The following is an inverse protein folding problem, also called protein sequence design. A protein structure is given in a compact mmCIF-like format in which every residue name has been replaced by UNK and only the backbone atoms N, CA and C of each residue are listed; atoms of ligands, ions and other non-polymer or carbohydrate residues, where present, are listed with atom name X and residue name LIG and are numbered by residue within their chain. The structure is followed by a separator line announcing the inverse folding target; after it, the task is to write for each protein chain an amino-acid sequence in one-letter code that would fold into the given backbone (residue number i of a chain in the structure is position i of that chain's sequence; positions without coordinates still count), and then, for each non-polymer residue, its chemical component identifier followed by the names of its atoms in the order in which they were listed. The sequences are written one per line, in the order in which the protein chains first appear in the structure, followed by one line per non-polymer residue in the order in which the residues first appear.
data_IF_173814659481
#
_entry.id   IF_173814659481
#
_cell.length_a   1.000
_cell.length_b   1.000
_cell.length_c   1.000
_cell.angle_alpha   90.00
_cell.angle_beta   90.00
_cell.angle_gamma   90.00
#
_symmetry.space_group_name_H-M   'P 1'
#
loop_
_entity.id
_entity.type
_entity.pdbx_description
1 polymer ?
#
# COMPACT_ATOMS: atom_id res chain seq x y z
N UNK A 1 24.22 -12.25 23.49
CA UNK A 1 25.64 -11.85 22.69
C UNK A 1 25.72 -12.70 21.64
N UNK A 2 25.97 -12.45 20.39
CA UNK A 2 26.01 -13.58 19.36
C UNK A 2 27.08 -14.40 19.30
N UNK A 3 27.08 -15.55 19.03
CA UNK A 3 28.36 -16.47 19.48
C UNK A 3 29.33 -16.30 18.19
N UNK A 4 30.86 -16.41 18.17
CA UNK A 4 31.47 -15.89 17.17
C UNK A 4 31.19 -17.15 15.94
N UNK A 5 30.93 -18.34 16.19
CA UNK A 5 30.06 -19.02 14.82
C UNK A 5 29.00 -18.24 13.99
N UNK A 6 28.32 -17.89 14.95
CA UNK A 6 27.14 -17.18 14.07
C UNK A 6 27.31 -15.67 13.94
N UNK A 7 28.21 -14.94 13.94
CA UNK A 7 28.68 -13.92 13.42
C UNK A 7 29.10 -14.33 11.73
N UNK A 8 29.87 -15.09 12.05
CA UNK A 8 30.81 -15.82 10.70
C UNK A 8 29.72 -16.19 9.78
N UNK A 9 28.97 -17.05 10.23
CA UNK A 9 27.63 -17.49 9.47
C UNK A 9 27.22 -16.06 8.57
N UNK A 10 26.62 -15.16 9.37
CA UNK A 10 26.23 -14.15 8.81
C UNK A 10 26.38 -13.13 8.24
N UNK A 11 28.13 -13.03 8.33
CA UNK A 11 28.95 -12.24 7.53
C UNK A 11 29.22 -13.27 6.00
N UNK A 12 29.46 -14.32 5.77
CA UNK A 12 28.92 -15.33 4.86
C UNK A 12 27.98 -15.13 3.99
N UNK A 13 26.80 -14.86 4.98
CA UNK A 13 25.40 -14.57 4.54
C UNK A 13 25.43 -13.34 3.83
N UNK A 14 25.57 -12.41 4.20
CA UNK A 14 25.81 -11.00 3.49
C UNK A 14 26.77 -10.82 2.30
N UNK A 15 27.70 -11.27 2.76
CA UNK A 15 29.02 -11.42 1.17
C UNK A 15 28.13 -11.69 0.34
N UNK A 16 27.29 -12.90 0.00
CA UNK A 16 26.64 -13.69 -0.94
C UNK A 16 25.63 -12.60 -1.78
N UNK A 17 25.00 -11.36 -1.03
CA UNK A 17 24.14 -10.93 -1.27
C UNK A 17 24.89 -9.30 -1.70
N UNK A 18 25.82 -9.17 -0.75
CA UNK A 18 26.75 -7.75 -0.84
C UNK A 18 28.22 -7.71 -1.91
N UNK A 19 28.36 -9.23 -2.29
CA UNK A 19 30.10 -8.97 -2.81
C UNK A 19 30.99 -9.31 -1.49
N UNK A 20 32.20 -9.54 -1.15
CA UNK A 20 33.37 -9.29 -0.58
C UNK A 20 33.39 -7.93 -0.09
N UNK A 21 33.72 -7.84 1.84
CA UNK A 21 33.31 -7.32 2.54
C UNK A 21 34.69 -7.35 3.21
N UNK A 22 35.46 -6.19 3.93
CA UNK A 22 35.67 -6.31 5.10
C UNK A 22 35.38 -6.08 6.47
N UNK A 23 35.04 -6.98 6.87
CA UNK A 23 34.27 -6.61 8.31
C UNK A 23 35.21 -6.29 9.73
N UNK A 24 34.17 -5.42 10.16
CA UNK A 24 34.66 -4.81 11.72
C UNK A 24 33.50 -5.44 12.37
N UNK A 25 33.64 -6.83 12.99
CA UNK A 25 32.68 -7.08 14.00
C UNK A 25 31.29 -7.24 13.16
N UNK A 26 30.44 -6.64 13.18
CA UNK A 26 29.19 -7.19 12.75
C UNK A 26 28.71 -5.94 11.53
N UNK A 27 29.92 -5.30 11.25
CA UNK A 27 29.63 -4.29 10.11
C UNK A 27 30.93 -4.31 9.21
N UNK A 28 30.73 -3.89 7.84
CA UNK A 28 31.61 -3.88 6.76
C UNK A 28 31.21 -2.62 5.79
N UNK A 29 32.09 -2.04 5.14
CA UNK A 29 32.05 -0.77 4.13
C UNK A 29 31.40 -1.57 2.86
N UNK A 30 30.63 -0.71 2.31
CA UNK A 30 30.44 -1.54 1.06
C UNK A 30 30.34 -0.18 -0.35
N UNK A 31 30.14 -0.79 -1.12
CA UNK A 31 29.40 0.03 -2.38
C UNK A 31 28.27 0.23 -2.36
N UNK A 32 27.63 0.95 -2.57
CA UNK A 32 26.22 1.65 -2.28
C UNK A 32 25.51 0.86 -3.65
N UNK A 33 24.83 0.06 -3.46
CA UNK A 33 23.75 -0.70 -4.55
C UNK A 33 23.21 0.79 -5.82
N UNK A 34 22.73 1.73 -4.70
CA UNK A 34 22.93 2.78 -5.61
C UNK A 34 23.27 4.15 -5.81
N UNK A 35 24.75 3.51 -6.06
CA UNK A 35 25.80 4.50 -6.22
C UNK A 35 25.46 5.31 -7.56
N UNK A 36 24.49 5.04 -8.81
CA UNK A 36 24.38 5.62 -9.98
C UNK A 36 23.31 6.47 -9.71
N UNK A 37 22.68 6.73 -8.37
CA UNK A 37 21.85 7.47 -8.13
C UNK A 37 22.23 8.35 -7.28
N UNK A 38 23.66 8.88 -7.11
CA UNK A 38 24.07 9.80 -6.25
C UNK A 38 24.57 10.77 -7.09
N UNK A 39 24.21 11.91 -6.58
CA UNK A 39 24.61 13.23 -7.12
C UNK A 39 25.65 13.78 -6.69
N UNK A 40 26.33 13.09 -4.93
CA UNK A 40 27.97 13.78 -4.91
C UNK A 40 28.70 12.29 -5.04
N UNK A 41 30.13 12.91 -5.18
CA UNK A 41 31.27 11.37 -5.05
C UNK A 41 30.95 10.70 -3.80
N UNK A 42 31.05 9.32 -3.78
CA UNK A 42 31.29 8.47 -2.64
C UNK A 42 32.30 8.55 -2.47
N UNK A 43 32.20 8.94 -0.77
CA UNK A 43 33.25 8.09 0.05
C UNK A 43 33.11 7.17 0.65
N UNK A 44 34.25 6.31 0.81
CA UNK A 44 34.31 4.83 1.57
C UNK A 44 33.46 4.14 2.04
N UNK A 45 33.30 5.14 3.48
CA UNK A 45 32.34 4.98 4.56
C UNK A 45 30.69 5.30 4.63
N UNK A 46 30.65 6.03 3.40
CA UNK A 46 29.00 6.56 2.96
C UNK A 46 28.02 5.83 2.55
N UNK A 47 28.76 4.03 2.84
CA UNK A 47 27.28 2.45 2.66
C UNK A 47 28.09 1.46 3.48
N UNK A 48 27.15 1.31 4.48
CA UNK A 48 27.82 -0.40 5.31
C UNK A 48 26.61 -1.07 5.20
N UNK A 49 27.42 -1.95 5.31
CA UNK A 49 26.13 -3.55 5.67
C UNK A 49 26.28 -3.78 6.90
N UNK A 50 25.49 -4.31 7.25
CA UNK A 50 25.27 -4.99 9.09
C UNK A 50 24.72 -6.17 9.38
N UNK A 51 25.61 -7.51 9.04
CA UNK A 51 25.06 -8.95 9.51
C UNK A 51 24.73 -9.00 10.53
N UNK A 52 25.01 -8.18 11.79
CA UNK A 52 24.27 -9.07 13.15
C UNK A 52 23.93 -7.69 14.15
N UNK A 53 22.78 -7.73 14.91
CA UNK A 53 22.66 -6.58 15.69
C UNK A 53 24.21 -5.71 16.09
N UNK A 54 24.57 -4.71 16.23
CA UNK A 54 25.73 -4.01 16.38
C UNK A 54 25.19 -2.66 17.29
N UNK A 55 25.86 -2.71 18.30
CA UNK A 55 26.03 -1.63 19.04
C UNK A 55 26.43 -0.18 18.78
N UNK A 56 25.31 0.45 18.90
CA UNK A 56 25.34 2.36 18.54
C UNK A 56 25.40 3.52 19.57
N UNK A 57 25.78 4.28 19.61
CA UNK A 57 25.70 5.00 20.82
C UNK A 57 23.89 5.52 20.72
N UNK A 58 23.26 5.14 21.77
CA UNK A 58 22.16 5.21 22.19
C UNK A 58 20.99 4.02 21.86
N UNK A 59 21.47 2.92 21.15
CA UNK A 59 20.99 1.57 20.76
C UNK A 59 21.33 0.79 20.12
N UNK A 60 20.65 -0.30 19.22
CA UNK A 60 21.04 -1.30 18.40
C UNK A 60 20.92 -1.30 17.39
N UNK A 61 21.45 -1.54 16.24
CA UNK A 61 21.49 -1.41 14.87
C UNK A 61 21.40 -2.57 14.62
N UNK A 62 19.79 -2.87 13.76
CA UNK A 62 19.73 -3.77 13.03
C UNK A 62 20.26 -4.43 12.04
N UNK A 63 20.10 -5.78 11.63
CA UNK A 63 20.80 -6.33 10.13
C UNK A 63 20.06 -5.39 8.91
N UNK A 64 20.81 -5.17 8.14
CA UNK A 64 20.35 -4.13 7.34
C UNK A 64 21.12 -3.47 6.23
N UNK A 65 21.48 -2.80 5.30
CA UNK A 65 22.51 -1.78 4.43
C UNK A 65 21.63 -0.41 4.69
N UNK A 66 23.10 0.74 4.78
CA UNK A 66 22.87 2.17 5.76
C UNK A 66 23.63 2.50 5.07
N UNK A 67 22.84 3.94 3.95
CA UNK A 67 23.47 4.81 3.13
C UNK A 67 22.73 6.06 3.48
N UNK A 68 24.24 6.93 3.79
CA UNK A 68 23.70 8.64 4.26
C UNK A 68 22.88 8.91 3.10
N UNK A 69 23.25 8.84 1.73
CA UNK A 69 22.20 9.14 0.69
C UNK A 69 20.92 9.16 0.56
N UNK A 70 19.92 9.96 0.41
CA UNK A 70 18.37 9.65 0.29
C UNK A 70 17.81 9.32 -1.49
N UNK A 71 18.94 10.01 -1.75
CA UNK A 71 18.50 9.62 -3.44
C UNK A 71 18.51 7.58 -3.84
N UNK A 72 19.71 6.85 -2.83
CA UNK A 72 19.84 5.60 -2.90
C UNK A 72 18.51 4.46 -2.78
N UNK A 73 17.76 4.96 -1.36
CA UNK A 73 16.68 4.81 -0.04
C UNK A 73 16.09 3.61 -0.56
N UNK A 74 15.26 3.36 -2.33
CA UNK A 74 14.45 2.35 -2.54
C UNK A 74 15.51 0.95 -2.72
N UNK A 75 17.20 1.56 -3.41
CA UNK A 75 18.48 -0.01 -3.92
C UNK A 75 18.40 -0.38 -2.46
N UNK A 76 18.95 0.39 -1.46
CA UNK A 76 19.20 0.24 -0.30
C UNK A 76 18.80 -0.54 0.50
N UNK A 77 16.86 -0.42 0.30
CA UNK A 77 16.31 -0.80 1.01
C UNK A 77 15.47 -1.98 0.54
N UNK A 78 15.42 -2.61 -0.88
CA UNK A 78 15.47 -4.16 -1.39
C UNK A 78 16.52 -4.50 -0.96
N UNK A 79 17.42 -4.42 -1.22
CA UNK A 79 19.18 -5.05 -0.57
C UNK A 79 18.97 -5.54 1.24
N UNK A 80 18.71 -4.36 1.61
CA UNK A 80 18.31 -4.74 3.22
C UNK A 80 17.36 -5.49 3.47
N UNK A 81 16.10 -5.74 2.65
CA UNK A 81 15.59 -6.98 2.73
C UNK A 81 15.57 -8.20 2.23
N UNK A 82 16.24 -8.64 1.55
CA UNK A 82 17.15 -9.58 0.97
C UNK A 82 17.81 -9.75 2.28
N UNK A 83 19.24 -9.04 2.54
CA UNK A 83 19.77 -9.58 3.78
C UNK A 83 18.93 -10.11 4.81
N UNK A 84 18.02 -9.25 5.33
CA UNK A 84 17.00 -9.72 6.57
C UNK A 84 16.50 -10.85 6.31
N UNK A 85 15.79 -11.14 5.41
CA UNK A 85 15.10 -12.56 5.35
C UNK A 85 15.99 -13.57 4.92
N UNK A 86 17.20 -13.43 4.64
CA UNK A 86 18.42 -14.39 4.13
C UNK A 86 18.90 -14.97 5.48
N UNK A 87 19.16 -13.76 6.89
CA UNK A 87 19.45 -13.97 8.33
C UNK A 87 18.33 -14.51 9.26
N UNK A 88 17.44 -14.89 8.68
CA UNK A 88 15.97 -15.07 9.02
C UNK A 88 15.77 -14.42 9.64
N UNK A 89 15.39 -13.15 9.76
CA UNK A 89 14.93 -11.76 10.25
C UNK A 89 14.28 -11.87 9.61
N UNK A 90 13.10 -12.63 9.45
CA UNK A 90 11.56 -12.35 8.81
C UNK A 90 10.88 -11.21 9.78
N UNK A 91 10.21 -10.06 9.18
CA UNK A 91 9.17 -9.46 9.68
C UNK A 91 8.01 -9.89 10.60
N UNK A 92 8.67 -10.60 11.55
CA UNK A 92 7.55 -11.28 12.92
C UNK A 92 8.54 -11.01 14.10
N UNK A 93 8.57 -10.48 14.98
CA UNK A 93 9.10 -10.47 16.41
C UNK A 93 9.17 -11.85 16.48
N UNK A 94 10.94 -11.79 17.09
CA UNK A 94 11.24 -13.02 18.28
C UNK A 94 10.00 -13.47 19.25
N UNK A 95 10.19 -15.27 18.70
CA UNK A 95 10.40 -16.04 19.49
C UNK A 95 10.68 -17.02 19.05
N UNK A 96 11.42 -17.97 19.06
CA UNK A 96 11.47 -19.95 18.55
C UNK A 96 12.76 -20.26 18.74
N UNK A 97 13.57 -20.72 19.50
CA UNK A 97 14.71 -21.62 19.60
C UNK A 97 14.70 -22.61 18.34
N UNK A 98 15.91 -22.98 17.77
CA UNK A 98 16.65 -23.36 16.86
C UNK A 98 15.94 -25.16 17.58
N UNK A 99 15.39 -25.83 16.68
CA UNK A 99 15.47 -27.05 16.58
C UNK A 99 16.18 -27.55 15.33
N UNK A 100 17.81 -28.60 15.16
CA UNK A 100 17.76 -28.63 13.76
C UNK A 100 16.29 -29.52 13.05
N UNK A 101 15.74 -28.85 11.66
CA UNK A 101 15.21 -30.17 11.11
C UNK A 101 16.24 -30.58 10.17
N UNK A 102 15.70 -31.63 10.01
CA UNK A 102 16.71 -33.02 9.21
C UNK A 102 15.73 -32.28 7.52
N UNK A 103 16.98 -32.20 6.95
CA UNK A 103 17.33 -31.78 5.32
C UNK A 103 16.70 -32.93 4.58
N UNK A 104 15.04 -33.06 4.60
CA UNK A 104 14.37 -34.54 4.22
C UNK A 104 13.65 -33.36 3.02
N UNK A 105 14.15 -33.56 1.40
CA UNK A 105 13.23 -33.37 0.44
C UNK A 105 12.77 -32.54 0.22
N UNK A 106 12.51 -30.51 0.23
CA UNK A 106 11.93 -29.80 -0.52
C UNK A 106 12.14 -29.70 -1.76
N UNK A 107 11.30 -30.47 -2.54
CA UNK A 107 11.38 -29.88 -4.16
C UNK A 107 11.35 -27.86 -3.69
N UNK A 108 12.06 -27.39 -4.90
CA UNK A 108 12.08 -26.36 -4.82
C UNK A 108 10.40 -25.83 -5.30
N UNK A 109 9.60 -25.17 -4.58
CA UNK A 109 8.72 -24.24 -5.08
C UNK A 109 8.87 -23.85 -6.19
N UNK A 110 7.93 -24.14 -7.33
CA UNK A 110 8.49 -23.04 -8.69
C UNK A 110 8.10 -21.82 -8.06
N UNK A 111 9.27 -20.74 -8.54
CA UNK A 111 9.25 -19.74 -8.39
C UNK A 111 7.83 -19.13 -9.24
N UNK A 112 7.03 -18.72 -8.29
CA UNK A 112 5.52 -18.01 -8.79
C UNK A 112 6.08 -16.72 -9.61
N UNK A 113 6.19 -16.71 -10.87
CA UNK A 113 6.50 -15.21 -11.56
C UNK A 113 5.33 -13.91 -10.87
N UNK A 114 5.95 -13.28 -10.44
CA UNK A 114 4.79 -12.29 -9.70
C UNK A 114 4.24 -11.70 -11.50
N UNK A 115 2.38 -11.76 -11.42
CA UNK A 115 2.48 -10.91 -12.26
C UNK A 115 2.68 -9.97 -12.76
N UNK A 116 3.14 -9.37 -14.28
CA UNK A 116 3.09 -7.44 -14.54
C UNK A 116 2.13 -7.48 -15.08
N UNK A 117 2.08 -5.80 -15.46
CA UNK A 117 1.24 -5.25 -16.33
C UNK A 117 1.74 -4.96 -17.90
N UNK A 118 0.17 -5.78 -18.08
CA UNK A 118 0.47 -6.38 -19.49
C UNK A 118 -0.41 -5.82 -20.48
N UNK A 119 -0.01 -4.34 -21.07
CA UNK A 119 -1.18 -3.54 -22.07
C UNK A 119 -1.93 -4.25 -22.97
N UNK A 120 -1.48 -5.49 -23.73
CA UNK A 120 -1.91 -6.01 -24.85
C UNK A 120 -3.22 -6.87 -24.34
N UNK A 121 -3.36 -6.93 -23.12
CA UNK A 121 -4.26 -7.51 -22.57
C UNK A 121 -4.84 -7.12 -21.95
N UNK A 122 -4.90 -5.55 -21.41
CA UNK A 122 -5.63 -4.31 -20.89
C UNK A 122 -6.65 -4.18 -22.31
N UNK A 123 -5.64 -4.09 -23.41
CA UNK A 123 -6.85 -3.92 -24.55
C UNK A 123 -7.31 -4.65 -24.95
N UNK A 124 -7.08 -5.76 -25.00
CA UNK A 124 -7.80 -6.82 -25.62
C UNK A 124 -9.25 -6.72 -24.63
N UNK A 125 -8.98 -7.02 -23.38
CA UNK A 125 -10.60 -6.94 -22.16
C UNK A 125 -11.02 -5.30 -22.78
N UNK A 126 -10.31 -4.03 -22.41
CA UNK A 126 -11.30 -2.97 -23.02
C UNK A 126 -12.07 -3.03 -23.69
N UNK A 127 -11.75 -3.51 -25.15
CA UNK A 127 -12.02 -3.43 -26.39
C UNK A 127 -13.18 -3.98 -26.88
N UNK A 128 -13.28 -5.02 -25.60
CA UNK A 128 -14.70 -6.03 -25.99
C UNK A 128 -16.14 -4.95 -25.12
N UNK A 129 -15.73 -3.93 -24.35
CA UNK A 129 -17.08 -2.64 -24.04
C UNK A 129 -16.82 -1.50 -24.69
N UNK A 130 -17.86 -1.18 -25.29
CA UNK A 130 -17.65 0.10 -25.96
C UNK A 130 -18.28 1.28 -25.27
N UNK A 131 -18.46 2.80 -25.24
CA UNK A 131 -18.73 3.97 -24.37
C UNK A 131 -18.91 3.83 -23.22
N UNK A 132 -17.74 3.12 -22.72
CA UNK A 132 -17.37 3.34 -21.22
C UNK A 132 -16.41 4.53 -20.85
N UNK A 133 -17.40 5.58 -19.78
CA UNK A 133 -17.29 6.73 -19.68
C UNK A 133 -17.71 7.34 -18.04
N UNK A 134 -17.50 8.71 -17.92
CA UNK A 134 -18.09 8.74 -16.47
C UNK A 134 -19.42 8.24 -16.45
N UNK A 135 -20.59 9.00 -17.16
CA UNK A 135 -21.62 8.90 -17.07
C UNK A 135 -22.27 7.30 -17.25
N UNK A 136 -21.31 6.53 -18.16
CA UNK A 136 -21.74 5.00 -17.91
C UNK A 136 -21.69 4.39 -16.85
N UNK A 137 -20.89 4.49 -16.00
CA UNK A 137 -21.05 4.02 -14.58
C UNK A 137 -22.14 4.87 -13.73
N UNK A 138 -22.03 6.38 -13.50
CA UNK A 138 -23.25 7.00 -13.07
C UNK A 138 -24.77 6.03 -13.19
N UNK A 139 -24.72 5.74 -14.73
CA UNK A 139 -26.51 5.11 -14.60
C UNK A 139 -26.51 3.66 -14.10
N UNK A 140 -25.30 3.10 -14.36
CA UNK A 140 -25.60 1.92 -13.25
C UNK A 140 -25.23 1.62 -12.09
N UNK A 141 -25.04 3.26 -10.99
CA UNK A 141 -24.74 3.23 -9.69
C UNK A 141 -26.11 3.57 -8.94
N UNK A 142 -26.39 1.70 -7.97
CA UNK A 142 -28.09 1.93 -7.41
C UNK A 142 -27.56 3.19 -6.21
N UNK A 143 -27.20 4.13 -6.29
CA UNK A 143 -27.43 5.09 -5.49
C UNK A 143 -26.45 7.15 -6.27
N UNK A 144 -27.45 7.93 -6.22
CA UNK A 144 -26.58 8.71 -6.87
C UNK A 144 -25.43 9.19 -6.81
N UNK A 145 -24.65 9.64 -7.84
CA UNK A 145 -23.19 9.74 -7.23
C UNK A 145 -22.74 11.20 -7.18
N UNK A 146 -23.80 11.85 -7.96
CA UNK A 146 -23.71 13.21 -7.54
C UNK A 146 -24.28 14.06 -6.67
N UNK A 147 -25.64 13.29 -5.99
CA UNK A 147 -25.88 13.49 -4.28
C UNK A 147 -25.08 13.60 -3.23
N UNK A 148 -23.94 12.67 -3.70
CA UNK A 148 -23.01 12.50 -2.23
C UNK A 148 -22.18 13.58 -1.73
N UNK A 149 -22.34 13.27 -0.61
CA UNK A 149 -20.81 14.07 -0.01
C UNK A 149 -19.96 12.67 0.61
N UNK A 150 -18.49 13.52 0.96
CA UNK A 150 -17.89 12.60 1.55
C UNK A 150 -18.38 11.49 2.97
N UNK A 151 -18.77 12.60 3.74
CA UNK A 151 -20.11 12.06 4.73
C UNK A 151 -20.73 11.12 4.27
N UNK A 152 -21.62 11.58 3.61
CA UNK A 152 -22.98 10.64 2.93
C UNK A 152 -22.38 9.37 2.14
N UNK A 153 -21.15 9.33 1.66
CA UNK A 153 -20.24 7.99 1.01
C UNK A 153 -20.07 7.22 2.34
N UNK A 154 -19.15 7.36 3.16
CA UNK A 154 -18.66 6.81 4.53
C UNK A 154 -19.82 6.20 4.81
N UNK A 155 -20.75 6.68 5.13
CA UNK A 155 -22.07 6.26 5.75
C UNK A 155 -23.12 5.46 4.89
N UNK A 156 -22.71 5.15 3.40
CA UNK A 156 -22.89 3.95 3.03
C UNK A 156 -22.23 2.63 2.81
N UNK A 157 -20.86 3.20 3.58
CA UNK A 157 -19.78 1.97 3.63
C UNK A 157 -19.67 1.35 4.91
N UNK A 158 -19.99 1.99 5.74
CA UNK A 158 -19.52 2.02 7.40
C UNK A 158 -21.25 1.61 8.08
N UNK A 159 -20.95 0.75 8.80
CA UNK A 159 -21.72 0.50 9.79
C UNK A 159 -22.07 1.60 10.84
N UNK A 160 -23.10 1.98 11.42
CA UNK A 160 -23.04 2.94 12.84
C UNK A 160 -22.04 2.42 13.78
N UNK A 161 -21.49 3.38 14.33
CA UNK A 161 -20.54 3.30 15.24
C UNK A 161 -19.27 1.86 15.16
N UNK A 162 -18.90 1.83 13.73
CA UNK A 162 -17.45 1.82 13.20
C UNK A 162 -16.58 2.85 13.36
N UNK A 163 -15.14 2.87 13.35
CA UNK A 163 -14.17 3.74 13.17
C UNK A 163 -13.83 3.63 11.96
N UNK A 164 -13.75 4.88 11.24
CA UNK A 164 -12.60 4.92 9.86
C UNK A 164 -11.43 6.20 10.11
N UNK A 165 -10.39 6.24 9.75
CA UNK A 165 -9.50 6.63 9.65
C UNK A 165 -9.29 7.51 8.34
N UNK A 166 -9.69 8.70 8.45
CA UNK A 166 -9.20 10.08 7.50
C UNK A 166 -8.28 10.81 7.71
N UNK A 167 -7.13 11.16 6.52
CA UNK A 167 -6.26 11.69 6.51
C UNK A 167 -6.59 12.84 4.99
N UNK A 168 -6.69 14.14 6.17
CA UNK A 168 -6.84 15.48 5.27
C UNK A 168 -5.40 16.57 5.09
N UNK A 169 -4.21 15.56 5.70
CA UNK A 169 -3.02 16.42 5.66
C UNK A 169 -1.85 15.11 4.86
N UNK A 170 -0.67 15.70 4.89
CA UNK A 170 0.04 14.63 4.32
C UNK A 170 0.79 13.72 5.37
N UNK A 171 0.36 12.71 4.86
CA UNK A 171 0.87 11.15 5.46
C UNK A 171 1.85 11.08 6.51
N UNK A 172 3.05 11.98 6.11
CA UNK A 172 4.21 11.75 6.65
C UNK A 172 4.47 12.61 7.94
N UNK A 173 3.08 13.59 8.05
CA UNK A 173 3.56 14.55 9.63
C UNK A 173 2.61 13.54 10.58
N UNK A 174 1.98 12.45 10.40
CA UNK A 174 1.64 11.14 11.51
C UNK A 174 0.10 11.92 11.93
N UNK A 175 -0.60 12.80 11.43
CA UNK A 175 -1.61 13.22 12.17
C UNK A 175 -2.68 12.72 11.81
N UNK A 176 -3.06 11.53 12.30
CA UNK A 176 -4.84 10.77 11.76
C UNK A 176 -5.67 11.73 12.23
N UNK A 177 -6.64 12.30 11.34
CA UNK A 177 -7.50 12.81 11.74
C UNK A 177 -8.95 11.99 12.30
N UNK A 178 -9.65 11.58 13.10
CA UNK A 178 -10.63 10.06 13.51
C UNK A 178 -12.04 10.39 13.38
N UNK A 179 -12.77 9.79 12.97
CA UNK A 179 -14.05 10.13 12.47
C UNK A 179 -14.71 8.60 12.81
N UNK A 180 -16.19 8.64 12.93
CA UNK A 180 -16.50 7.63 13.14
C UNK A 180 -17.56 7.53 12.17
N UNK A 181 -18.32 7.00 11.59
CA UNK A 181 -19.36 6.44 10.71
C UNK A 181 -20.58 6.31 11.37
N UNK A 182 -21.43 6.38 10.86
CA UNK A 182 -23.36 6.86 11.40
C UNK A 182 -23.44 7.71 12.11
N UNK A 183 -24.16 7.27 13.41
CA UNK A 183 -25.19 8.42 14.00
C UNK A 183 -24.22 9.27 14.72
N UNK A 184 -23.19 9.34 15.10
CA UNK A 184 -22.00 9.55 15.54
C UNK A 184 -20.84 10.53 15.37
N UNK A 185 -20.91 10.28 13.88
CA UNK A 185 -20.60 11.11 12.93
C UNK A 185 -20.60 12.56 13.43
N UNK A 186 -19.74 13.35 14.35
CA UNK A 186 -20.42 15.20 14.90
C UNK A 186 -20.75 15.85 13.09
N UNK A 187 -21.66 16.56 13.17
CA UNK A 187 -22.43 17.15 12.09
C UNK A 187 -20.82 17.42 11.16
N UNK A 188 -20.75 16.55 10.44
CA UNK A 188 -19.61 16.35 9.39
C UNK A 188 -19.60 17.75 8.65
N UNK A 189 -18.80 18.68 8.77
CA UNK A 189 -19.08 19.70 8.16
C UNK A 189 -18.59 19.35 6.42
N UNK A 190 -19.34 19.53 5.79
CA UNK A 190 -19.06 19.00 4.19
C UNK A 190 -18.21 19.57 3.70
N UNK A 191 -17.77 20.79 3.86
CA UNK A 191 -16.66 21.72 3.96
C UNK A 191 -16.07 21.51 4.00
N UNK A 192 -15.59 21.12 5.24
CA UNK A 192 -14.16 20.66 5.97
C UNK A 192 -13.27 20.11 5.19
N UNK A 193 -14.09 18.92 4.48
CA UNK A 193 -13.29 18.02 3.51
C UNK A 193 -13.12 18.17 2.03
N UNK A 194 -14.56 19.27 1.46
CA UNK A 194 -14.87 19.60 0.74
C UNK A 194 -13.60 20.43 -0.23
N UNK A 195 -13.30 21.54 0.77
CA UNK A 195 -13.13 22.84 0.16
C UNK A 195 -11.11 23.05 1.03
N UNK A 196 -10.15 23.12 0.25
CA UNK A 196 -8.71 23.59 0.04
C UNK A 196 -7.64 22.33 1.05
N UNK A 197 -8.24 21.61 0.50
CA UNK A 197 -7.21 20.54 1.01
C UNK A 197 -6.06 20.36 0.26
N UNK A 198 -4.37 20.60 0.34
CA UNK A 198 -3.44 21.14 -0.61
C UNK A 198 -3.73 19.83 -1.35
N UNK A 199 -3.10 18.54 -0.84
CA UNK A 199 -3.29 17.26 -1.71
C UNK A 199 -4.61 16.15 -1.14
N UNK A 200 -5.28 16.64 -1.37
CA UNK A 200 -6.61 16.04 -1.26
C UNK A 200 -6.95 15.14 -0.03
N UNK A 201 -8.11 14.26 -0.05
CA UNK A 201 -8.34 13.63 1.36
C UNK A 201 -7.96 11.71 0.92
N UNK A 202 -7.49 11.25 2.05
CA UNK A 202 -7.79 9.86 2.05
C UNK A 202 -8.39 9.51 3.32
N UNK A 203 -8.68 8.08 2.69
CA UNK A 203 -9.25 7.45 4.11
C UNK A 203 -8.78 5.69 4.04
N UNK A 204 -8.97 5.17 5.08
CA UNK A 204 -8.48 3.61 5.31
C UNK A 204 -9.83 2.94 4.80
N UNK A 205 -9.62 2.51 3.60
CA UNK A 205 -10.63 1.42 3.67
C UNK A 205 -11.33 -0.14 4.55
N UNK A 206 -10.69 -0.33 5.33
CA UNK A 206 -11.44 -0.96 6.54
C UNK A 206 -11.75 -0.32 7.50
N UNK A 207 -12.48 -0.94 8.45
CA UNK A 207 -12.82 0.05 9.46
C UNK A 207 -11.98 -0.76 10.66
N UNK A 208 -11.48 0.27 11.24
CA UNK A 208 -10.65 -0.29 12.97
C UNK A 208 -11.30 0.32 14.31
N UNK A 209 -10.17 -0.55 15.34
CA UNK A 209 -10.22 -0.09 16.66
C UNK A 209 -10.60 1.13 17.04
N UNK A 210 -9.69 2.26 16.30
CA UNK A 210 -9.12 3.69 17.15
C UNK A 210 -8.18 3.62 18.23
N UNK A 211 -7.92 2.86 18.20
CA UNK A 211 -6.74 2.21 19.46
C UNK A 211 -4.84 2.46 18.49
N UNK A 212 -4.27 3.36 18.89
CA UNK A 212 -2.76 3.67 18.97
C UNK A 212 -2.27 1.82 19.14
N UNK A 213 -1.58 1.41 18.38
CA UNK A 213 -0.93 0.11 18.41
C UNK A 213 0.90 0.79 17.87
N UNK A 214 1.61 -0.18 18.65
CA UNK A 214 3.06 -0.16 17.57
C UNK A 214 3.08 -0.65 16.51
N UNK A 215 3.91 -0.10 15.61
CA UNK A 215 3.80 -0.43 14.40
C UNK A 215 5.42 -1.68 14.05
N UNK A 216 6.05 -1.81 15.28
CA UNK A 216 6.98 -2.11 14.92
C UNK A 216 8.26 -0.85 14.68
N UNK A 217 8.34 -0.09 14.26
CA UNK A 217 9.66 0.83 14.38
C UNK A 217 9.32 1.50 15.56
N UNK A 218 11.02 2.35 16.30
CA UNK A 218 11.19 2.64 17.20
C UNK A 218 11.54 4.43 16.84
N UNK A 219 11.38 5.68 17.91
CA UNK A 219 11.56 6.60 17.61
C UNK A 219 13.05 6.49 17.95
N UNK A 220 13.54 8.06 17.89
CA UNK A 220 15.32 8.41 18.09
C UNK A 220 15.29 8.03 19.36
N UNK A 221 14.39 8.14 20.66
CA UNK A 221 14.30 7.87 22.00
C UNK A 221 14.14 6.59 22.14
N UNK A 222 14.28 6.00 21.64
CA UNK A 222 14.04 4.23 21.80
C UNK A 222 12.21 3.90 21.98
N UNK A 223 11.31 4.76 22.13
CA UNK A 223 10.18 4.12 21.99
C UNK A 223 9.61 3.55 20.78
N UNK A 224 8.51 2.82 21.50
CA UNK A 224 7.70 2.04 19.91
C UNK A 224 6.78 3.62 19.45
N UNK A 225 7.21 3.35 18.16
CA UNK A 225 6.30 4.34 17.18
C UNK A 225 5.03 3.99 16.89
N UNK A 226 3.45 4.48 17.31
CA UNK A 226 2.41 4.14 17.38
C UNK A 226 1.87 4.90 15.92
N UNK A 227 0.41 3.94 15.61
CA UNK A 227 0.18 4.31 14.59
C UNK A 227 -1.16 3.71 14.78
N UNK A 228 -2.59 4.30 14.53
CA UNK A 228 -3.58 3.64 14.35
C UNK A 228 -4.03 2.52 12.63
N UNK A 229 -2.86 3.22 12.15
CA UNK A 229 -2.90 2.35 10.66
C UNK A 229 -2.50 1.16 10.78
N UNK A 230 -2.78 0.26 10.95
CA UNK A 230 -2.58 -1.30 11.13
C UNK A 230 -3.23 -2.20 11.14
N UNK A 231 -2.92 -3.58 10.40
CA UNK A 231 -3.44 -4.77 10.44
C UNK A 231 -3.94 -4.80 11.66
N UNK A 232 -3.37 -4.84 12.75
CA UNK A 232 -3.67 -5.47 14.11
C UNK A 232 -5.02 -4.40 14.59
N UNK A 233 -5.72 -3.18 13.72
CA UNK A 233 -6.60 -2.38 14.92
C UNK A 233 -7.60 -2.66 13.69
N UNK A 234 -7.76 -3.18 12.32
CA UNK A 234 -8.54 -3.83 11.71
C UNK A 234 -9.57 -4.51 12.19
N UNK A 235 -10.96 -4.18 12.31
CA UNK A 235 -12.14 -4.38 12.83
C UNK A 235 -13.59 -5.88 11.72
N UNK A 236 -13.02 -5.10 10.64
CA UNK A 236 -13.18 -6.05 9.80
C UNK A 236 -12.78 -6.00 8.55
N UNK A 237 -12.06 -7.11 7.62
CA UNK A 237 -11.72 -7.22 6.77
C UNK A 237 -12.65 -7.75 5.70
N UNK A 238 -13.31 -5.83 5.25
CA UNK A 238 -14.07 -5.95 4.35
C UNK A 238 -14.17 -5.17 2.89
N UNK A 239 -13.04 -4.79 2.81
CA UNK A 239 -12.80 -4.32 1.28
C UNK A 239 -11.06 -4.58 1.06
N UNK A 240 -11.07 -4.48 -0.18
CA UNK A 240 -9.91 -4.28 -1.33
C UNK A 240 -10.17 -3.22 -2.14
N UNK A 241 -8.64 -2.27 -2.26
CA UNK A 241 -8.69 -1.54 -2.64
C UNK A 241 -8.12 -1.96 -4.17
N UNK A 242 -8.30 -1.75 -5.44
CA UNK A 242 -7.38 -1.51 -6.56
C UNK A 242 -7.36 0.20 -7.04
N UNK A 243 -5.92 0.24 -7.78
CA UNK A 243 -5.74 1.81 -8.26
C UNK A 243 -4.97 1.09 -8.97
N UNK A 244 -4.58 2.25 -10.11
CA UNK A 244 -3.78 1.93 -11.31
C UNK A 244 -3.06 3.28 -11.49
N UNK A 245 -1.64 3.73 -11.86
CA UNK A 245 -1.37 4.40 -12.31
C UNK A 245 -0.24 4.42 -13.41
N UNK A 246 -0.42 3.29 -14.02
CA UNK A 246 -0.11 2.46 -15.41
C UNK A 246 -1.08 2.55 -16.79
N UNK A 247 -2.12 1.86 -16.49
CA UNK A 247 -3.26 2.30 -17.54
C UNK A 247 -3.50 3.19 -17.85
N UNK A 248 -4.39 3.25 -19.14
CA UNK A 248 -5.31 4.40 -19.47
C UNK A 248 -6.35 4.55 -18.74
N UNK A 249 -6.55 5.58 -18.15
CA UNK A 249 -7.89 5.77 -17.39
C UNK A 249 -9.35 5.32 -17.73
N UNK A 250 -9.30 5.30 -19.25
CA UNK A 250 -10.57 4.31 -19.98
C UNK A 250 -10.48 3.49 -20.32
N UNK A 251 -9.55 2.73 -20.58
CA UNK A 251 -9.33 1.56 -20.93
C UNK A 251 -9.06 0.80 -19.42
N UNK A 252 -8.78 1.21 -18.10
CA UNK A 252 -8.76 0.66 -16.73
C UNK A 252 -10.25 0.73 -16.42
N UNK A 253 -10.90 1.84 -16.95
CA UNK A 253 -12.46 1.59 -16.63
C UNK A 253 -12.91 0.40 -17.12
N UNK A 254 -12.77 0.34 -19.13
CA UNK A 254 -13.41 -0.71 -18.92
C UNK A 254 -13.37 -1.82 -19.17
N UNK A 255 -12.23 -1.87 -18.43
CA UNK A 255 -11.37 -3.86 -18.41
C UNK A 255 -12.10 -4.13 -16.80
N UNK A 256 -12.24 -3.07 -15.77
CA UNK A 256 -12.78 -3.05 -14.33
C UNK A 256 -14.07 -3.82 -14.46
N UNK A 257 -15.16 -2.99 -15.54
CA UNK A 257 -16.55 -3.08 -15.36
C UNK A 257 -17.03 -4.41 -15.68
N UNK A 258 -15.66 -5.21 -16.23
CA UNK A 258 -16.12 -6.56 -17.07
C UNK A 258 -15.46 -7.76 -15.91
N UNK A 259 -15.04 -7.05 -14.99
CA UNK A 259 -14.49 -8.35 -13.76
C UNK A 259 -15.63 -8.61 -13.00
N UNK A 260 -15.81 -10.29 -12.66
CA UNK A 260 -16.51 -10.71 -11.55
C UNK A 260 -16.14 -10.25 -10.23
N UNK A 261 -15.94 -8.99 -10.01
CA UNK A 261 -16.02 -8.45 -8.86
C UNK A 261 -17.25 -7.47 -7.84
N UNK A 262 -17.47 -7.60 -6.45
CA UNK A 262 -18.07 -7.08 -5.99
C UNK A 262 -17.23 -5.72 -5.89
N UNK A 263 -17.48 -4.68 -7.23
CA UNK A 263 -17.23 -3.56 -7.16
C UNK A 263 -18.62 -2.37 -6.26
N UNK A 264 -18.04 -1.76 -5.22
CA UNK A 264 -18.84 -0.91 -4.55
C UNK A 264 -18.80 0.30 -4.95
N UNK A 265 -17.66 0.84 -5.02
CA UNK A 265 -17.78 2.08 -5.34
C UNK A 265 -16.20 2.21 -6.57
N UNK A 266 -16.05 3.07 -7.57
CA UNK A 266 -15.27 3.49 -8.27
C UNK A 266 -15.47 5.06 -8.61
N UNK A 267 -14.26 6.11 -7.98
CA UNK A 267 -13.77 7.16 -8.18
C UNK A 267 -12.28 7.72 -8.25
N UNK A 268 -12.15 8.77 -8.99
CA UNK A 268 -10.68 9.60 -9.29
C UNK A 268 -10.02 10.00 -8.09
N UNK A 269 -9.15 10.23 -8.00
CA UNK A 269 -7.77 10.27 -7.56
C UNK A 269 -7.68 11.98 -6.99
N UNK A 270 -8.67 12.42 -8.33
CA UNK A 270 -8.33 14.28 -8.63
C UNK A 270 -7.26 14.43 -9.68
N UNK A 271 -6.39 13.00 -9.63
CA UNK A 271 -5.29 13.12 -10.52
C UNK A 271 -5.59 12.52 -11.72
N UNK A 272 -4.40 10.99 -12.18
CA UNK A 272 -4.61 10.40 -13.26
C UNK A 272 -5.30 9.38 -12.48
N UNK A 273 -4.97 8.41 -11.24
CA UNK A 273 -5.46 7.37 -11.15
C UNK A 273 -7.17 7.36 -11.06
N UNK A 274 -7.57 6.37 -10.87
CA UNK A 274 -9.01 5.51 -10.57
C UNK A 274 -8.77 4.59 -9.70
N UNK A 275 -9.61 5.03 -8.42
CA UNK A 275 -9.81 3.91 -7.46
C UNK A 275 -10.88 3.22 -7.50
N UNK A 276 -10.81 1.74 -7.42
CA UNK A 276 -11.72 0.60 -7.41
C UNK A 276 -12.09 -0.30 -6.11
N UNK A 277 -13.12 0.61 -5.52
CA UNK A 277 -13.43 -0.55 -4.18
C UNK A 277 -13.86 -1.78 -4.18
N UNK A 278 -13.49 -2.87 -3.91
CA UNK A 278 -13.64 -4.10 -4.18
C UNK A 278 -14.29 -4.57 -2.62
N UNK A 279 -15.15 -5.25 -2.53
CA UNK A 279 -16.44 -6.19 -1.36
C UNK A 279 -15.56 -7.65 -0.92
N UNK A 280 -14.92 -7.96 -0.06
CA UNK A 280 -14.64 -9.70 -0.35
C UNK A 280 -15.29 -10.06 1.39
N UNK A 281 -15.84 -9.45 2.08
CA UNK A 281 -16.11 -9.45 3.27
C UNK A 281 -15.51 -10.98 4.29
N UNK A 282 -13.85 -10.52 4.03
CA UNK A 282 -13.26 -11.55 4.87
C UNK A 282 -14.14 -11.82 6.33
N UNK A 283 -13.48 -13.28 6.67
CA UNK A 283 -13.69 -13.58 7.74
C UNK A 283 -12.60 -13.33 9.26
N UNK A 284 -11.53 -12.74 8.27
CA UNK A 284 -9.95 -13.04 8.93
C UNK A 284 -9.28 -11.89 7.82
N UNK A 285 -7.89 -11.73 8.82
CA UNK A 285 -6.73 -11.33 7.70
C UNK A 285 -6.05 -12.48 7.00
N UNK A 286 -6.28 -13.58 7.20
CA UNK A 286 -5.97 -14.81 6.52
C UNK A 286 -6.91 -15.42 5.16
N UNK A 287 -8.18 -15.19 5.61
CA UNK A 287 -9.18 -14.76 4.31
C UNK A 287 -9.22 -14.04 3.58
N UNK A 288 -8.89 -12.76 4.27
CA UNK A 288 -8.54 -11.42 3.25
C UNK A 288 -7.32 -12.06 2.29
N UNK A 289 -6.11 -12.26 2.98
CA UNK A 289 -5.03 -12.54 2.27
C UNK A 289 -5.22 -13.25 0.63
N UNK A 290 -6.29 -14.68 1.18
CA UNK A 290 -6.38 -15.81 0.33
C UNK A 290 -7.44 -15.35 -0.41
N UNK A 291 -8.09 -14.68 -0.06
CA UNK A 291 -8.92 -13.62 -1.37
C UNK A 291 -7.85 -12.96 -2.24
N UNK A 292 -7.27 -11.80 -1.75
CA UNK A 292 -6.52 -10.88 -2.43
C UNK A 292 -5.20 -11.87 -3.56
N UNK A 293 -5.35 -13.25 -2.84
CA UNK A 293 -4.08 -13.88 -3.82
C UNK A 293 -4.63 -14.46 -4.92
N UNK A 294 -5.87 -14.58 -4.89
CA UNK A 294 -7.11 -15.05 -5.71
C UNK A 294 -7.10 -13.78 -6.81
N UNK A 295 -7.14 -12.66 -6.66
CA UNK A 295 -7.52 -11.44 -7.84
C UNK A 295 -6.07 -11.13 -8.23
N UNK A 296 -5.17 -10.90 -7.27
CA UNK A 296 -4.00 -10.52 -7.93
C UNK A 296 -3.59 -10.86 -8.93
N UNK A 297 -3.46 -12.10 -9.65
CA UNK A 297 -3.45 -12.92 -11.00
C UNK A 297 -4.30 -12.20 -11.88
N UNK A 298 -5.47 -11.55 -11.24
CA UNK A 298 -6.39 -11.03 -12.82
C UNK A 298 -5.98 -10.11 -12.66
N UNK A 299 -6.05 -9.16 -11.76
CA UNK A 299 -6.12 -7.40 -11.82
C UNK A 299 -4.32 -7.06 -12.01
N UNK A 300 -3.63 -7.03 -11.35
CA UNK A 300 -2.57 -7.07 -11.64
C UNK A 300 -1.77 -6.80 -13.62
N UNK A 301 -2.12 -7.55 -14.19
CA UNK A 301 -1.96 -7.82 -15.65
C UNK A 301 -2.54 -7.04 -16.22
N UNK A 302 -3.57 -6.45 -15.97
CA UNK A 302 -4.55 -5.23 -16.46
C UNK A 302 -4.15 -4.27 -15.77
N UNK A 303 -2.85 -3.76 -15.26
CA UNK A 303 -2.22 -2.74 -14.44
C UNK A 303 -2.62 -1.95 -13.15
N UNK A 304 -3.20 -3.20 -12.16
CA UNK A 304 -3.68 -2.72 -10.74
C UNK A 304 -2.61 -2.36 -10.10
N UNK A 305 -1.94 -1.63 -9.29
CA UNK A 305 -0.52 -1.32 -8.40
C UNK A 305 -0.58 -2.74 -7.30
N UNK A 306 0.48 -3.51 -7.28
CA UNK A 306 0.47 -4.44 -6.51
C UNK A 306 0.43 -4.00 -4.82
N UNK A 307 1.29 -2.69 -5.14
CA UNK A 307 1.26 -2.52 -3.06
C UNK A 307 -0.06 -1.50 -3.08
N UNK A 308 -1.37 -1.19 -3.97
CA UNK A 308 -2.30 -1.09 -3.61
C UNK A 308 -3.49 -1.99 -2.82
N UNK A 309 -3.07 -3.14 -3.21
CA UNK A 309 -3.71 -4.60 -2.71
C UNK A 309 -3.01 -4.79 -1.12
N UNK A 310 -3.54 -4.15 -0.71
CA UNK A 310 -3.40 -4.16 1.36
C UNK A 310 -4.43 -3.95 1.66
N UNK A 311 -4.92 -4.59 2.78
CA UNK A 311 -5.99 -3.89 4.08
C UNK A 311 -5.70 -2.74 4.71
N UNK A 312 -4.76 -2.21 4.58
CA UNK A 312 -4.74 -1.22 5.46
C UNK A 312 -4.07 0.22 4.42
N UNK A 313 -4.82 -0.52 3.47
CA UNK A 313 -4.43 0.95 2.03
C UNK A 313 -5.18 1.61 2.02
N UNK A 314 -4.32 3.43 2.53
CA UNK A 314 -5.33 4.47 2.22
C UNK A 314 -5.67 4.63 0.72
N UNK A 315 -7.06 5.23 0.25
CA UNK A 315 -7.45 5.19 -1.04
C UNK A 315 -7.91 6.81 -1.23
N UNK A 316 -8.30 7.60 -1.99
CA UNK A 316 -8.72 8.81 -2.24
C UNK A 316 -10.42 8.77 -1.32
N UNK A 317 -10.93 9.50 -0.80
CA UNK A 317 -11.84 10.18 0.01
C UNK A 317 -12.81 10.76 -1.23
N UNK A 318 -13.78 9.95 -2.09
CA UNK A 318 -14.46 11.09 -3.17
C UNK A 318 -15.07 12.00 -2.25
N UNK A 319 -15.80 13.15 -3.21
CA UNK A 319 -16.37 14.31 -3.12
C UNK A 319 -15.94 15.62 -2.03
N UNK A 320 -14.23 14.97 -2.47
CA UNK A 320 -13.30 15.96 -1.32
C UNK A 320 -12.59 16.87 -3.17
N UNK A 321 -12.15 17.82 -2.62
CA UNK A 321 -11.17 18.32 -3.49
C UNK A 321 -10.01 18.76 -3.25
N UNK A 322 -8.78 18.55 -4.14
CA UNK A 322 -7.47 18.92 -4.10
C UNK A 322 -6.70 19.83 -4.88
N UNK A 323 -6.40 20.80 -4.01
CA UNK A 323 -5.70 21.51 -5.03
C UNK A 323 -4.42 21.50 -5.55
N UNK A 324 -3.62 20.42 -5.43
CA UNK A 324 -2.52 20.67 -5.44
C UNK A 324 -1.85 18.82 -6.24
N UNK A 325 -0.70 18.37 -6.32
CA UNK A 325 0.26 17.05 -6.22
C UNK A 325 1.48 17.49 -5.59
N UNK A 326 2.17 16.66 -5.24
CA UNK A 326 4.07 16.95 -5.44
C UNK A 326 4.70 16.04 -6.36
N UNK A 327 5.55 17.16 -6.90
CA UNK A 327 6.61 16.85 -7.30
C UNK A 327 7.44 15.76 -7.17
N UNK A 328 8.30 15.76 -8.26
CA UNK A 328 9.16 14.10 -8.01
C UNK A 328 10.31 14.14 -6.87
N UNK A 329 10.16 15.45 -6.50
CA UNK A 329 11.35 16.08 -5.05
C UNK A 329 10.46 16.21 -3.80
N UNK A 330 8.83 16.10 -4.20
CA UNK A 330 8.20 16.14 -2.87
C UNK A 330 7.71 17.18 -2.70
N UNK A 331 7.61 18.35 -3.63
CA UNK A 331 7.82 19.63 -3.17
C UNK A 331 5.59 19.90 -3.90
N UNK A 332 5.10 20.46 -2.88
CA UNK A 332 3.94 21.21 -3.57
C UNK A 332 3.92 21.52 -4.51
N UNK A 333 3.03 21.02 -5.64
CA UNK A 333 2.43 21.72 -7.06
C UNK A 333 1.05 21.93 -6.74
N UNK A 334 0.47 23.30 -7.35
CA UNK A 334 -0.42 23.87 -7.07
C UNK A 334 -1.16 23.56 -7.99
N UNK A 335 -2.73 22.78 -8.54
CA UNK A 335 -3.65 22.84 -9.93
C UNK A 335 -3.46 24.66 -9.79
N UNK A 336 -3.62 25.03 -11.60
CA UNK A 336 -4.25 26.15 -11.83
C UNK A 336 -6.04 25.75 -11.43
N UNK A 337 -6.87 25.07 -10.82
CA UNK A 337 -8.28 25.20 -10.08
C UNK A 337 -7.69 23.72 -9.39
N UNK A 338 -8.93 23.64 -8.31
CA UNK A 338 -9.26 22.51 -7.34
C UNK A 338 -9.61 21.26 -8.66
N UNK A 339 -9.23 20.16 -7.89
CA UNK A 339 -9.54 18.50 -8.91
C UNK A 339 -10.50 17.81 -7.75
N UNK A 340 -11.55 17.93 -8.34
CA UNK A 340 -12.74 16.90 -7.70
C UNK A 340 -12.04 15.85 -7.71
N UNK A 341 -12.06 14.58 -6.48
CA UNK A 341 -11.57 13.59 -6.25
C UNK A 341 -13.23 12.92 -6.38
N UNK A 342 -13.73 12.54 -7.89
CA UNK A 342 -14.85 12.35 -8.06
C UNK A 342 -15.48 10.93 -8.23
N UNK A 343 -16.66 10.79 -7.72
CA UNK A 343 -17.21 9.54 -7.61
C UNK A 343 -18.22 9.33 -8.72
N UNK A 344 -17.49 7.77 -9.26
CA UNK A 344 -17.77 7.73 -11.07
C UNK A 344 -19.04 6.03 -10.71
N UNK A 345 -19.25 5.76 -9.24
CA UNK A 345 -20.21 4.37 -9.50
C UNK A 345 -19.72 4.37 -7.72
N UNK A 346 -21.46 3.88 -7.36
CA UNK A 346 -21.73 3.53 -5.78
C UNK A 346 -22.80 2.59 -6.01
N UNK A 347 -22.17 1.30 -5.16
CA UNK A 347 -23.05 0.35 -5.10
C UNK A 347 -23.02 -0.59 -3.55
N UNK A 348 -23.69 -0.47 -2.98
CA UNK A 348 -22.86 -0.56 -1.36
C UNK A 348 -23.76 -1.56 -0.99
N UNK A 349 -24.69 -2.58 -2.29
CA UNK A 349 -25.43 -3.41 -1.49
C UNK A 349 -24.79 -4.78 -1.95
N UNK A 350 -25.32 -5.47 -1.40
CA UNK A 350 -24.44 -7.11 -1.43
C UNK A 350 -24.39 -7.99 -2.76
N UNK A 351 -25.53 -7.45 -3.20
CA UNK A 351 -26.14 -8.08 -4.46
C UNK A 351 -25.19 -7.71 -5.53
N UNK A 352 -24.08 -7.11 -5.68
CA UNK A 352 -23.41 -6.67 -6.88
C UNK A 352 -22.81 -7.77 -7.56
N UNK A 353 -23.46 -7.74 -8.59
CA UNK A 353 -23.01 -8.40 -10.09
C UNK A 353 -22.13 -7.75 -11.17
N UNK A 354 -21.15 -8.44 -11.39
CA UNK A 354 -20.37 -7.47 -12.52
C UNK A 354 -21.19 -6.07 -13.02
N UNK A 355 -20.59 -4.91 -13.41
CA UNK A 355 -21.12 -3.67 -13.01
C UNK A 355 -21.74 -4.11 -14.59
N UNK A 356 -20.93 -4.90 -15.90
CA UNK A 356 -21.45 -4.91 -17.04
C UNK A 356 -22.17 -6.48 -16.95
N UNK A 357 -23.40 -6.61 -17.94
CA UNK A 357 -24.34 -7.51 -17.75
C UNK A 357 -23.18 -8.19 -19.30
N UNK A 358 -23.10 -9.30 -19.36
CA UNK A 358 -22.31 -10.54 -20.55
C UNK A 358 -23.11 -10.43 -21.82
N UNK A 359 -24.44 -9.95 -21.76
CA UNK A 359 -25.06 -9.39 -23.06
C UNK A 359 -24.21 -8.39 -23.50
N UNK A 360 -23.40 -7.16 -23.03
CA UNK A 360 -23.08 -6.11 -23.46
C UNK A 360 -21.23 -6.44 -24.10
N UNK A 361 -20.87 -7.64 -23.95
CA UNK A 361 -19.76 -7.72 -24.32
C UNK A 361 -19.94 -7.91 -25.74
N UNK A 362 -19.02 -7.85 -26.98
CA UNK A 362 -18.80 -8.10 -28.35
C UNK A 362 -17.65 -8.97 -28.49
#
# INVERSE_FOLDING_TARGET
MTTSHQLVRAQRIAESIVGPAEWKGAEAPITCPGIHLHTKPNAPTDCKVVCAPAPLDGGVLAPGIYCHHKSCRAEVGKLSYRLRSALGHGVTGLRGALAPRSAAGRTPRPRMIEPEFDPGKLNAIAGRLSGVNESWFARRSKLPVDAQTPGTFLQQLYAPGEHVIIFDEFISQGQDVWHHSGEHIPPYDPQRFRTGKPRGVWFLCNPVTGQFVPDGNLKGDGTPHLTRRSWRTITSWRYLVLESDQADPLQWLSAVAQLPLRIVAIYTSGGKSIHVLVRLDASSKQDWDAQAAQIKPIVIPLGADPGAISGVRLTRLPCCERLGTDDRDGAFVPYSEPRLQKLLYLNPTLDSTPICELEELR
#
